data_IF_164226447641
#
_entry.id   IF_164226447641
#
_cell.length_a   1.000
_cell.length_b   1.000
_cell.length_c   1.000
_cell.angle_alpha   90.00
_cell.angle_beta   90.00
_cell.angle_gamma   90.00
#
_symmetry.space_group_name_H-M   'P 1'
#
loop_
_entity.id
_entity.type
_entity.pdbx_description
1 polymer ?
#
# COMPACT_ATOMS: atom_id res chain seq x y z
N UNK A 1 -10.28 16.28 1.67
CA UNK A 1 -8.73 16.64 1.66
C UNK A 1 -8.36 16.35 0.52
N UNK A 2 -7.21 17.14 -0.93
CA UNK A 2 -7.51 16.65 -2.02
C UNK A 2 -6.15 15.49 -2.46
N UNK A 3 -6.27 14.25 -2.87
CA UNK A 3 -5.11 13.60 -3.45
C UNK A 3 -4.16 14.23 -4.04
N UNK A 4 -2.81 13.74 -3.63
CA UNK A 4 -1.78 13.74 -5.01
C UNK A 4 -2.18 13.12 -6.41
N UNK A 5 -1.86 13.81 -7.33
CA UNK A 5 -1.83 13.33 -8.39
C UNK A 5 -1.01 11.14 -8.71
N UNK A 6 -0.11 11.35 -7.86
CA UNK A 6 1.18 10.45 -7.97
C UNK A 6 0.52 9.36 -7.02
N UNK A 7 0.86 8.05 -7.58
CA UNK A 7 0.62 6.85 -6.77
C UNK A 7 1.02 6.92 -5.25
N UNK A 8 2.30 7.31 -4.58
CA UNK A 8 2.91 7.67 -3.12
C UNK A 8 2.55 8.54 -2.93
N UNK A 9 1.71 9.19 -1.96
CA UNK A 9 1.34 10.31 -1.56
C UNK A 9 2.90 10.85 -0.65
N UNK A 10 3.09 12.10 -0.68
CA UNK A 10 3.68 12.44 0.33
C UNK A 10 3.67 12.58 1.93
N UNK A 11 2.53 12.49 1.86
CA UNK A 11 2.47 12.75 3.52
C UNK A 11 1.93 11.16 3.71
N UNK A 12 2.11 11.07 5.04
CA UNK A 12 1.59 9.38 5.38
C UNK A 12 2.79 8.20 5.56
N UNK A 13 3.97 8.58 5.15
CA UNK A 13 5.61 7.89 5.02
C UNK A 13 6.03 7.98 6.98
N UNK A 14 5.80 6.85 7.46
CA UNK A 14 6.77 7.11 8.91
C UNK A 14 6.63 5.40 9.74
N UNK A 15 7.51 5.52 10.68
CA UNK A 15 7.23 4.38 11.45
C UNK A 15 6.26 4.37 12.03
N UNK A 16 5.99 2.97 12.14
CA UNK A 16 4.87 2.62 13.10
C UNK A 16 5.07 2.45 14.51
N UNK A 17 4.91 3.04 15.64
CA UNK A 17 4.57 2.69 17.06
C UNK A 17 3.50 1.79 17.37
N UNK A 18 3.86 0.12 17.98
CA UNK A 18 3.01 0.07 19.24
C UNK A 18 3.42 0.01 20.66
N UNK A 19 2.94 0.92 21.47
CA UNK A 19 3.70 0.85 23.18
C UNK A 19 4.93 1.69 22.64
N UNK A 20 6.18 1.12 23.11
CA UNK A 20 7.21 1.62 23.04
C UNK A 20 8.32 1.08 21.73
N UNK A 21 7.64 -0.01 21.03
CA UNK A 21 8.47 -0.79 20.13
C UNK A 21 8.07 -0.07 18.70
N UNK A 22 9.13 0.13 17.98
CA UNK A 22 8.53 0.35 16.29
C UNK A 22 8.66 -1.35 15.80
N UNK A 23 7.15 -1.07 15.12
CA UNK A 23 6.99 -2.41 14.79
C UNK A 23 6.78 -2.48 13.07
N UNK A 24 7.20 -1.53 12.24
CA UNK A 24 7.06 -1.12 10.94
C UNK A 24 7.38 0.19 9.95
N UNK A 25 6.73 0.52 8.95
CA UNK A 25 6.64 1.80 8.76
C UNK A 25 5.35 1.95 7.49
N UNK A 26 4.49 2.49 7.68
CA UNK A 26 3.57 2.97 6.81
C UNK A 26 3.37 3.96 5.39
N UNK A 27 3.15 3.77 4.31
CA UNK A 27 3.04 4.24 3.02
C UNK A 27 1.32 4.67 2.99
N UNK A 28 1.08 5.89 2.22
CA UNK A 28 0.31 6.45 2.13
C UNK A 28 -0.31 5.91 0.58
N UNK A 29 -0.95 5.34 -0.38
CA UNK A 29 -1.27 5.49 -1.51
C UNK A 29 -2.50 5.72 -2.08
N UNK A 30 -2.93 6.25 -3.16
CA UNK A 30 -3.75 6.36 -4.08
C UNK A 30 -4.27 5.92 -4.28
N UNK A 31 -5.50 5.23 -4.87
CA UNK A 31 -5.93 4.68 -6.00
C UNK A 31 -5.57 4.55 -7.25
N UNK A 32 -4.63 3.71 -8.27
CA UNK A 32 -4.20 4.08 -9.42
C UNK A 32 -5.42 3.72 -10.76
N UNK A 33 -6.66 3.05 -9.98
CA UNK A 33 -7.80 2.58 -11.01
C UNK A 33 -8.68 4.12 -11.02
N UNK A 34 -9.54 4.27 -12.15
CA UNK A 34 -10.19 5.10 -12.61
C UNK A 34 -11.79 5.60 -11.62
N UNK A 35 -11.87 4.19 -11.62
CA UNK A 35 -13.67 4.01 -10.39
C UNK A 35 -13.27 3.11 -9.24
N UNK A 36 -11.97 3.40 -8.48
CA UNK A 36 -12.16 2.58 -7.63
C UNK A 36 -12.00 0.71 -8.04
N UNK A 37 -11.86 0.33 -6.65
CA UNK A 37 -12.10 -1.02 -6.64
C UNK A 37 -12.56 -2.02 -5.38
N UNK A 38 -13.24 -2.88 -5.61
CA UNK A 38 -13.46 -3.94 -4.44
C UNK A 38 -12.43 -4.51 -3.51
N UNK A 39 -12.21 -4.45 -2.37
CA UNK A 39 -11.16 -5.33 -1.60
C UNK A 39 -10.57 -6.47 -2.03
N UNK A 40 -11.89 -7.60 -2.85
CA UNK A 40 -11.71 -8.59 -3.16
C UNK A 40 -10.98 -8.77 -4.66
N UNK A 41 -10.77 -7.84 -5.28
CA UNK A 41 -9.63 -7.49 -6.46
C UNK A 41 -8.60 -6.69 -5.90
N UNK A 42 -8.38 -6.65 -5.11
CA UNK A 42 -6.52 -6.23 -4.74
C UNK A 42 -5.58 -7.88 -4.20
N UNK A 43 -5.06 -7.71 -5.46
CA UNK A 43 -3.69 -8.73 -5.29
C UNK A 43 -2.71 -8.75 -4.32
N UNK A 44 -2.49 -7.60 -4.02
CA UNK A 44 -1.08 -6.76 -2.66
C UNK A 44 -0.67 -5.98 -3.69
N UNK A 45 0.71 -5.21 -2.67
CA UNK A 45 1.40 -4.48 -3.39
C UNK A 45 2.74 -4.61 -2.82
N UNK A 46 3.59 -5.29 -3.36
CA UNK A 46 5.33 -5.39 -3.54
C UNK A 46 5.67 -4.05 -3.21
N UNK A 47 6.32 -3.71 -2.34
CA UNK A 47 7.30 -2.46 -1.27
C UNK A 47 8.35 -2.73 -1.62
N UNK A 48 9.50 -2.02 -2.37
CA UNK A 48 11.14 -1.87 -1.80
C UNK A 48 11.35 -0.51 -1.46
N UNK A 49 12.04 -0.65 -0.31
CA UNK A 49 12.71 0.06 0.08
C UNK A 49 14.01 -0.04 0.24
N UNK A 50 15.05 1.44 -0.74
CA UNK A 50 16.27 1.07 -0.93
C UNK A 50 17.26 -0.17 -1.27
N UNK A 51 16.22 -1.24 -1.71
CA UNK A 51 16.49 -1.86 -2.63
C UNK A 51 16.21 -3.49 -2.09
N UNK A 52 15.80 -3.38 -0.39
CA UNK A 52 15.19 -4.46 0.16
C UNK A 52 13.44 -4.37 -0.29
N UNK A 53 12.69 -5.92 -0.78
CA UNK A 53 11.62 -5.86 -1.01
C UNK A 53 10.74 -6.96 0.18
N UNK A 54 9.47 -6.27 0.46
CA UNK A 54 8.51 -6.36 0.54
C UNK A 54 7.64 -7.54 -0.36
N UNK A 55 7.13 -8.69 -0.55
CA UNK A 55 6.50 -9.18 -1.34
C UNK A 55 4.54 -8.98 -1.12
N UNK A 56 3.83 -8.99 -1.85
CA UNK A 56 2.62 -8.47 -1.96
C UNK A 56 1.44 -8.90 -1.04
N UNK A 57 1.94 -10.02 -0.48
CA UNK A 57 1.42 -10.52 0.42
C UNK A 57 1.50 -10.07 1.91
N UNK A 58 3.01 -9.38 1.90
CA UNK A 58 3.30 -8.83 3.55
C UNK A 58 2.43 -7.63 3.91
N UNK A 59 2.09 -6.94 3.32
CA UNK A 59 2.25 -5.57 3.54
C UNK A 59 0.37 -5.32 4.02
N UNK A 60 0.16 -4.86 5.30
CA UNK A 60 -1.48 -4.72 5.66
C UNK A 60 -2.14 -3.27 4.89
N UNK A 61 -3.22 -3.46 4.37
CA UNK A 61 -3.90 -2.94 4.21
C UNK A 61 -4.97 -2.09 5.07
N UNK A 62 -4.82 -0.75 5.32
CA UNK A 62 -6.38 0.01 5.97
C UNK A 62 -7.09 0.64 4.79
N UNK A 63 -8.26 -0.19 5.13
CA UNK A 63 -8.93 0.57 4.09
C UNK A 63 -10.29 1.22 4.71
N UNK A 64 -11.13 2.64 4.63
CA UNK A 64 -12.50 2.79 5.59
C UNK A 64 -12.07 2.31 7.04
N UNK A 65 -10.82 2.99 7.73
CA UNK A 65 -10.43 2.49 8.95
C UNK A 65 -9.99 1.07 9.30
N UNK A 66 -10.14 0.13 8.85
CA UNK A 66 -10.12 -0.54 9.57
C UNK A 66 -9.19 -1.70 8.13
N UNK A 67 -8.21 -2.20 8.86
CA UNK A 67 -6.72 -3.11 9.05
C UNK A 67 -7.34 -4.47 8.18
N UNK A 68 -6.16 -4.69 7.34
CA UNK A 68 -6.66 -6.22 6.55
C UNK A 68 -5.48 -6.82 6.21
N UNK A 69 -4.89 -8.07 6.05
CA UNK A 69 -4.49 -8.90 5.09
C UNK A 69 -4.65 -8.83 4.25
N UNK A 70 -4.08 -9.60 2.39
CA UNK A 70 -4.61 -9.58 1.50
C UNK A 70 -5.52 -10.61 1.28
N UNK A 71 -5.44 -11.89 2.50
CA UNK A 71 -6.37 -12.64 2.44
C UNK A 71 -7.72 -12.88 2.92
N UNK A 72 -8.02 -11.66 3.91
CA UNK A 72 -8.87 -10.97 4.49
C UNK A 72 -9.72 -10.04 3.46
N UNK A 73 -8.83 -9.57 2.33
CA UNK A 73 -9.46 -8.42 1.73
C UNK A 73 -9.86 -9.34 0.28
N UNK A 74 -9.29 -10.51 0.27
CA UNK A 74 -9.94 -11.37 -1.07
C UNK A 74 -10.98 -12.17 -0.89
N UNK A 75 -11.62 -12.24 0.55
CA UNK A 75 -12.57 -12.81 1.12
C UNK A 75 -13.59 -11.48 1.22
N UNK A 76 -13.41 -10.47 1.18
CA UNK A 76 -14.03 -9.52 1.59
C UNK A 76 -15.25 -9.28 0.42
N UNK A 77 -16.55 -8.53 0.98
CA UNK A 77 -17.88 -8.64 0.10
C UNK A 77 -18.08 -6.96 0.20
N UNK A 78 -17.69 -6.34 1.44
CA UNK A 78 -18.30 -4.76 1.52
C UNK A 78 -17.12 -3.95 1.89
N UNK A 79 -15.28 -4.26 1.25
CA UNK A 79 -14.38 -3.10 1.56
C UNK A 79 -14.46 -3.03 -0.20
N UNK A 80 -14.18 -1.50 -0.01
CA UNK A 80 -14.01 -1.13 -1.45
C UNK A 80 -13.04 0.27 -1.27
N UNK A 81 -11.95 0.27 -2.06
CA UNK A 81 -11.19 1.29 -2.28
C UNK A 81 -11.39 2.63 -2.85
N UNK A 82 -12.23 3.48 -2.14
CA UNK A 82 -12.66 4.50 -3.02
C UNK A 82 -11.72 5.54 -4.02
N UNK A 83 -12.12 5.88 -5.23
CA UNK A 83 -11.70 6.66 -5.88
C UNK A 83 -10.61 7.76 -5.12
N UNK A 84 -11.29 8.60 -4.13
CA UNK A 84 -10.81 9.72 -3.30
C UNK A 84 -10.74 9.52 -2.15
N UNK A 85 -10.27 8.17 -1.74
CA UNK A 85 -9.81 7.73 -0.43
C UNK A 85 -8.30 7.11 -0.60
N UNK A 86 -7.33 7.24 0.41
CA UNK A 86 -6.10 7.17 0.48
C UNK A 86 -6.14 5.69 1.17
N UNK A 87 -5.53 4.92 0.48
CA UNK A 87 -4.98 3.52 1.08
C UNK A 87 -3.45 3.59 2.16
N UNK A 88 -4.26 3.46 3.64
CA UNK A 88 -2.83 3.03 4.74
C UNK A 88 -2.18 1.69 4.24
N UNK A 89 -0.97 1.52 3.86
CA UNK A 89 0.04 0.31 3.66
C UNK A 89 1.30 0.30 4.86
N UNK A 90 0.88 -0.94 5.95
CA UNK A 90 1.97 -1.07 6.56
C UNK A 90 2.33 -2.27 6.19
N UNK A 91 3.94 -1.96 6.54
CA UNK A 91 5.12 -3.11 5.88
C UNK A 91 5.56 -3.48 7.12
N UNK A 92 5.73 -4.85 7.86
CA UNK A 92 6.21 -4.91 9.29
C UNK A 92 7.83 -5.26 9.12
N UNK A 93 8.57 -4.21 9.70
CA UNK A 93 10.24 -4.22 10.08
C UNK A 93 10.39 -3.78 11.55
N UNK A 94 10.57 -4.53 12.25
CA UNK A 94 10.90 -4.40 13.80
C UNK A 94 12.13 -3.60 13.78
N UNK A 95 12.20 -2.27 14.37
CA UNK A 95 12.85 -0.82 14.55
C UNK A 95 12.91 -0.11 13.80
N UNK A 96 12.10 -0.41 12.76
CA UNK A 96 11.11 0.86 11.63
C UNK A 96 12.49 0.98 10.44
N UNK A 97 12.21 2.02 9.89
CA UNK A 97 13.24 2.65 8.83
C UNK A 97 14.05 3.64 9.78
N UNK A 98 15.38 3.52 9.66
CA UNK A 98 16.48 4.94 9.72
C UNK A 98 15.85 6.47 9.66
N UNK A 99 16.27 7.35 10.68
CA UNK A 99 15.81 8.41 10.19
C UNK A 99 17.03 8.99 8.85
N UNK A 100 16.14 9.60 8.04
CA UNK A 100 16.64 10.27 6.47
C UNK A 100 15.72 9.43 5.26
N UNK A 101 16.60 9.89 4.14
CA UNK A 101 15.75 9.70 3.07
C UNK A 101 15.71 8.51 2.12
N UNK A 102 15.02 7.95 2.03
CA UNK A 102 14.33 6.29 1.21
C UNK A 102 14.27 6.45 -0.23
N UNK A 103 14.73 5.42 -1.01
CA UNK A 103 13.88 5.32 -2.05
C UNK A 103 13.29 3.92 -2.15
N UNK A 104 11.31 4.84 -2.29
CA UNK A 104 10.60 3.65 -2.21
C UNK A 104 9.92 3.68 -3.49
N UNK A 105 9.79 1.96 -3.68
CA UNK A 105 8.98 1.83 -4.86
C UNK A 105 8.00 0.68 -4.45
N UNK A 106 6.91 1.12 -4.94
CA UNK A 106 5.27 0.38 -4.82
C UNK A 106 4.54 -0.24 -6.47
N UNK A 107 4.69 -1.68 -6.44
CA UNK A 107 4.03 -2.19 -6.94
C UNK A 107 2.49 -2.73 -6.52
N UNK A 108 1.89 -1.88 -6.82
CA UNK A 108 0.55 -2.51 -6.78
C UNK A 108 -0.27 -3.66 -7.58
N UNK A 109 -1.12 -4.87 -7.11
CA UNK A 109 -1.47 -5.57 -8.52
C UNK A 109 -2.92 -5.84 -8.01
N UNK A 110 -3.76 -5.05 -9.07
CA UNK A 110 -5.16 -5.08 -8.86
C UNK A 110 -5.63 -5.99 -10.21
N UNK A 111 -6.90 -6.70 -9.75
CA UNK A 111 -7.54 -8.32 -10.75
C UNK A 111 -8.57 -6.92 -11.49
N UNK A 112 -8.88 -7.46 -12.50
CA UNK A 112 -10.08 -6.96 -12.88
C UNK A 112 -10.64 -7.92 -13.78
N UNK A 113 -12.51 -7.71 -13.38
CA UNK A 113 -13.36 -9.33 -13.92
C UNK A 113 -13.17 -9.78 -15.03
N UNK A 114 -13.42 -9.09 -15.53
CA UNK A 114 -14.00 -9.03 -17.49
C UNK A 114 -12.26 -9.40 -18.34
N UNK A 115 -11.08 -9.38 -18.08
CA UNK A 115 -9.63 -9.49 -18.45
C UNK A 115 -9.31 -10.65 -18.23
N UNK A 116 -9.07 -11.79 -19.29
CA UNK A 116 -9.13 -12.76 -19.32
C UNK A 116 -7.36 -13.32 -17.91
N UNK A 117 -7.54 -14.60 -17.39
CA UNK A 117 -6.62 -14.74 -16.16
C UNK A 117 -4.90 -14.09 -16.60
N UNK A 118 -4.84 -14.77 -17.99
CA UNK A 118 -3.31 -14.80 -18.35
C UNK A 118 -3.03 -13.33 -18.67
N UNK A 119 -3.46 -12.27 -18.55
CA UNK A 119 -2.95 -10.37 -18.64
C UNK A 119 -3.26 -10.21 -17.37
N UNK A 120 -3.69 -10.75 -16.37
CA UNK A 120 -3.60 -10.18 -14.66
C UNK A 120 -2.37 -11.16 -14.34
N UNK A 121 -2.15 -10.38 -12.74
CA UNK A 121 -3.06 -9.01 -12.15
C UNK A 121 -2.56 -7.83 -13.36
N UNK A 122 -3.36 -6.70 -13.16
CA UNK A 122 -2.77 -5.42 -13.79
C UNK A 122 -1.59 -4.98 -12.48
N UNK A 123 -0.56 -4.45 -12.93
CA UNK A 123 0.81 -4.30 -11.60
C UNK A 123 1.04 -2.59 -12.52
N UNK A 124 0.54 -1.93 -11.31
CA UNK A 124 0.62 -0.05 -11.32
C UNK A 124 2.36 0.35 -10.88
N UNK A 125 3.25 0.27 -10.86
CA UNK A 125 4.50 1.16 -10.30
C UNK A 125 4.53 2.70 -10.07
N UNK A 126 4.77 2.47 -8.88
CA UNK A 126 5.38 4.06 -8.97
C UNK A 126 6.62 3.91 -7.72
N UNK A 127 7.61 4.93 -7.92
CA UNK A 127 8.79 5.12 -7.07
C UNK A 127 8.77 6.47 -6.69
N UNK A 128 9.20 6.95 -5.21
CA UNK A 128 9.35 8.21 -4.65
C UNK A 128 10.38 8.25 -3.78
N UNK A 129 11.39 9.23 -3.51
CA UNK A 129 12.27 9.58 -2.18
C UNK A 129 11.33 10.32 -1.37
N UNK A 130 11.20 9.32 -0.37
CA UNK A 130 10.26 10.01 0.98
C UNK A 130 11.65 10.30 1.74
N UNK A 131 11.23 10.66 3.07
CA UNK A 131 11.93 11.53 4.87
C UNK A 131 11.55 10.91 5.74
N UNK A 132 11.76 9.87 6.61
CA UNK A 132 11.55 9.37 7.39
C UNK A 132 12.25 10.29 9.04
N UNK A 133 11.47 11.43 9.41
CA UNK A 133 11.78 12.29 10.25
C UNK A 133 12.35 11.36 12.25
N UNK A 134 13.46 11.70 12.48
CA UNK A 134 13.61 11.17 13.59
C UNK A 134 12.71 11.30 15.20
#
# INVERSE_FOLDING_TARGET
>A
MVLERELIQSRGFRNVQEGADTVGFEIALRMPNYRGVWGSLIDGVAVTVDGQEWTREVPRWTLQGRTFSIQELRQSTNVRWQLDEVATVMVPLAGGLAAGVHDVRVDIALHAPYIPAEFQPSIFTSQRKVTVLA
#
